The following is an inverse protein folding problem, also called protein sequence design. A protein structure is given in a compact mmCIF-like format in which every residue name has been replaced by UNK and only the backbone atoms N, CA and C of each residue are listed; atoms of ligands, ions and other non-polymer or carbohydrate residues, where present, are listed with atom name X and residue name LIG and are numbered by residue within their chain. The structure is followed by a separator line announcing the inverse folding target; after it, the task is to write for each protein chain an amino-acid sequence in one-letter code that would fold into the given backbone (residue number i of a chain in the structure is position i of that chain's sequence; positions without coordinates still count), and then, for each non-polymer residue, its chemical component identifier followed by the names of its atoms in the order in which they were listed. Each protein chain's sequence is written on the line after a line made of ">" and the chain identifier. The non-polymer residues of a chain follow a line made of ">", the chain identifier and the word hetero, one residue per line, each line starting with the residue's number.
data_IF_242191613023
#
_entry.id   IF_242191613023
#
_cell.length_a   1.000
_cell.length_b   1.000
_cell.length_c   1.000
_cell.angle_alpha   90.00
_cell.angle_beta   90.00
_cell.angle_gamma   90.00
#
_symmetry.space_group_name_H-M   'P 1'
#
loop_
_entity.id
_entity.type
_entity.pdbx_description
1 polymer ?
#
# COMPACT_ATOMS: atom_id res chain seq x y z
N UNK A 1 6.64 12.38 14.64
CA UNK A 1 8.50 12.51 14.89
C UNK A 1 9.14 13.92 14.90
N UNK A 2 8.26 14.88 13.60
CA UNK A 2 8.83 16.04 13.95
C UNK A 2 9.20 16.68 15.02
N UNK A 3 7.68 16.47 15.76
CA UNK A 3 7.99 17.37 17.53
C UNK A 3 9.01 16.55 18.27
N UNK A 4 9.10 14.93 18.48
CA UNK A 4 10.43 14.79 19.31
C UNK A 4 11.59 15.15 18.13
N UNK A 5 11.74 15.08 17.09
CA UNK A 5 12.93 15.31 16.27
C UNK A 5 13.57 17.17 16.92
N UNK A 6 12.91 17.99 16.97
CA UNK A 6 13.12 19.39 17.65
C UNK A 6 13.27 19.46 19.28
N UNK A 7 12.36 18.80 19.69
CA UNK A 7 12.42 18.28 21.22
C UNK A 7 13.56 17.52 21.87
N UNK A 8 14.23 16.89 20.78
CA UNK A 8 15.72 16.16 21.62
C UNK A 8 16.72 16.58 21.24
N UNK A 9 16.97 17.41 20.22
CA UNK A 9 17.81 17.71 19.24
C UNK A 9 18.92 17.56 20.34
N UNK A 10 18.64 18.90 21.26
CA UNK A 10 19.85 19.50 22.19
C UNK A 10 20.73 18.17 22.92
N UNK A 11 19.76 17.15 23.07
CA UNK A 11 20.16 15.75 24.34
C UNK A 11 20.77 14.73 22.96
N UNK A 12 20.63 15.05 21.74
CA UNK A 12 21.10 14.10 20.82
C UNK A 12 22.51 14.61 20.38
N UNK A 13 22.67 15.84 19.97
CA UNK A 13 24.07 16.08 20.16
C UNK A 13 24.91 16.69 21.09
N UNK A 14 24.23 16.48 22.34
CA UNK A 14 25.21 15.69 23.85
C UNK A 14 25.56 14.65 23.33
N UNK A 15 24.96 13.61 23.00
CA UNK A 15 25.48 12.46 23.20
C UNK A 15 24.27 11.60 24.46
N UNK A 16 23.80 12.55 25.18
CA UNK A 16 23.13 12.03 26.11
C UNK A 16 22.14 11.13 25.68
N UNK A 17 20.82 10.81 24.49
CA UNK A 17 19.94 10.29 24.05
C UNK A 17 20.48 10.08 22.42
N UNK A 18 20.05 8.33 22.36
CA UNK A 18 20.00 7.76 21.20
C UNK A 18 18.85 7.75 20.95
N UNK A 19 18.41 8.41 19.74
CA UNK A 19 16.52 8.15 18.82
C UNK A 19 17.14 7.07 17.81
N UNK A 20 16.22 6.43 17.65
CA UNK A 20 15.97 5.14 16.41
C UNK A 20 14.46 5.45 16.24
N UNK A 21 13.85 5.60 15.22
CA UNK A 21 12.38 5.90 14.49
C UNK A 21 12.11 3.91 14.37
N UNK A 22 11.25 3.57 14.07
CA UNK A 22 10.61 2.42 13.35
C UNK A 22 8.98 2.82 12.79
N UNK A 23 9.36 2.44 11.33
CA UNK A 23 8.20 3.29 10.36
C UNK A 23 7.22 1.89 9.75
N UNK A 24 5.81 1.75 9.85
CA UNK A 24 5.20 0.86 9.00
C UNK A 24 4.92 1.19 8.04
N UNK A 25 5.20 2.31 7.32
CA UNK A 25 5.38 2.73 5.40
C UNK A 25 5.46 1.76 4.63
N UNK A 26 4.77 1.65 3.40
CA UNK A 26 4.87 0.52 2.41
C UNK A 26 6.60 1.01 1.97
N UNK A 27 6.42 2.17 1.36
CA UNK A 27 7.92 2.49 0.75
C UNK A 27 8.52 2.95 1.27
N UNK A 28 10.01 2.61 1.16
CA UNK A 28 11.42 2.83 2.60
C UNK A 28 11.63 4.35 1.30
N UNK A 29 11.44 4.93 0.72
CA UNK A 29 11.56 6.49 -0.29
C UNK A 29 11.00 7.40 0.01
N UNK A 30 9.65 6.71 0.65
CA UNK A 30 8.88 7.79 1.01
C UNK A 30 9.15 7.89 2.47
N UNK A 31 9.92 7.08 3.23
CA UNK A 31 10.32 7.50 4.97
C UNK A 31 11.24 8.21 4.55
N UNK A 32 12.41 7.96 3.72
CA UNK A 32 13.62 9.20 2.92
C UNK A 32 13.47 10.59 2.78
N UNK A 33 12.34 10.25 1.94
CA UNK A 33 11.85 11.82 1.55
C UNK A 33 11.57 12.79 2.74
N UNK A 34 10.55 12.12 3.50
CA UNK A 34 10.24 12.68 4.67
C UNK A 34 11.01 13.03 5.91
N UNK A 35 12.44 12.29 6.18
CA UNK A 35 12.98 12.52 6.66
C UNK A 35 13.80 13.98 6.19
N UNK A 36 14.48 13.62 4.74
CA UNK A 36 15.06 14.64 4.36
C UNK A 36 14.24 16.16 4.93
N UNK A 37 13.07 15.99 4.60
CA UNK A 37 12.03 17.03 4.21
C UNK A 37 12.19 17.63 5.72
N UNK A 38 12.02 17.07 7.06
CA UNK A 38 12.51 17.99 8.21
C UNK A 38 13.42 17.93 8.66
N UNK A 39 14.46 17.56 7.92
CA UNK A 39 15.85 17.18 8.51
C UNK A 39 16.48 16.30 9.80
N UNK A 40 15.51 15.20 9.56
CA UNK A 40 15.83 13.85 10.23
C UNK A 40 17.32 13.51 10.22
N UNK A 41 17.82 12.84 10.90
CA UNK A 41 19.13 13.02 10.83
C UNK A 41 19.20 11.51 11.78
N UNK A 42 18.58 10.88 12.50
CA UNK A 42 18.74 9.35 13.03
C UNK A 42 18.03 8.30 12.67
N UNK A 43 18.64 7.31 13.08
CA UNK A 43 18.00 6.12 12.50
C UNK A 43 16.93 5.81 12.25
N UNK A 44 15.96 5.83 10.65
CA UNK A 44 14.53 4.89 10.82
C UNK A 44 14.80 3.51 10.21
N UNK A 45 14.63 3.12 11.25
CA UNK A 45 14.29 1.36 10.35
C UNK A 45 12.98 1.08 9.98
N UNK A 46 13.10 0.13 8.93
CA UNK A 46 11.51 0.00 7.89
C UNK A 46 11.11 -1.26 8.04
N UNK A 47 9.68 -1.07 8.95
CA UNK A 47 9.01 -2.15 8.87
C UNK A 47 7.60 -2.16 8.56
N UNK A 48 7.62 -2.30 7.00
CA UNK A 48 6.17 -2.39 6.13
C UNK A 48 5.06 -3.51 7.07
N UNK A 49 5.75 -4.55 7.58
CA UNK A 49 5.18 -5.92 8.01
C UNK A 49 4.84 -5.93 9.23
N UNK A 50 4.67 -5.02 10.05
CA UNK A 50 4.44 -4.62 11.08
C UNK A 50 4.92 -6.03 12.62
N UNK A 51 6.42 -5.85 12.11
CA UNK A 51 6.82 -6.79 13.32
C UNK A 51 7.13 -6.68 14.45
N UNK A 52 7.19 -5.30 14.57
CA UNK A 52 7.13 -5.14 16.31
C UNK A 52 5.43 -5.06 16.65
N UNK A 53 4.33 -5.31 16.41
CA UNK A 53 2.72 -6.35 16.49
C UNK A 53 2.19 -4.22 17.34
N UNK A 54 2.63 -3.41 16.49
CA UNK A 54 2.13 -1.96 16.82
C UNK A 54 0.62 -1.86 16.67
N UNK A 55 0.15 -2.16 17.63
CA UNK A 55 -1.43 -1.57 17.42
C UNK A 55 -1.72 -0.38 17.33
N UNK A 56 -1.02 0.80 17.29
CA UNK A 56 -1.38 2.22 17.23
C UNK A 56 -0.20 3.23 16.69
N UNK A 57 -0.07 4.13 16.08
CA UNK A 57 0.73 4.63 15.74
C UNK A 57 0.82 6.45 16.35
N UNK A 58 1.71 7.27 16.62
CA UNK A 58 2.79 6.91 16.91
C UNK A 58 2.99 6.45 18.62
N UNK A 59 4.15 5.16 18.51
CA UNK A 59 4.16 4.69 20.22
C UNK A 59 5.59 5.14 19.91
N UNK A 60 5.64 6.04 21.40
CA UNK A 60 7.25 6.39 21.97
C UNK A 60 7.49 5.55 23.29
N UNK A 61 8.80 5.07 22.88
CA UNK A 61 9.03 4.12 24.44
C UNK A 61 10.91 4.33 25.20
N UNK A 62 10.74 4.83 25.97
CA UNK A 62 12.35 5.26 26.98
C UNK A 62 12.83 3.67 27.16
N UNK A 63 13.94 3.63 26.51
CA UNK A 63 14.72 2.33 27.14
C UNK A 63 16.51 2.56 27.69
N UNK A 64 16.24 2.07 28.56
CA UNK A 64 17.70 2.55 29.56
C UNK A 64 19.08 1.92 29.03
N UNK A 65 19.70 1.98 29.39
CA UNK A 65 21.32 1.45 29.13
C UNK A 65 21.30 0.32 29.56
N UNK A 66 20.68 -0.39 30.17
CA UNK A 66 20.63 -2.06 30.55
C UNK A 66 19.42 -2.65 29.11
N UNK A 67 18.68 -1.78 28.35
CA UNK A 67 18.23 -2.18 27.41
C UNK A 67 16.56 -2.72 28.16
N UNK A 68 16.10 -1.76 29.18
CA UNK A 68 15.29 -1.80 29.71
C UNK A 68 14.31 -0.90 28.98
N UNK A 69 12.68 -1.29 28.94
CA UNK A 69 11.72 -0.33 29.08
C UNK A 69 11.24 0.09 30.01
N UNK A 70 11.40 1.38 29.95
CA UNK A 70 11.51 2.45 31.44
C UNK A 70 10.21 3.36 31.35
N UNK A 71 9.89 3.82 30.13
CA UNK A 71 8.85 4.24 30.65
C UNK A 71 8.04 4.14 28.66
N UNK A 72 6.58 4.47 29.18
CA UNK A 72 5.83 4.10 27.51
C UNK A 72 5.13 5.31 27.42
N UNK A 73 5.17 5.61 26.04
CA UNK A 73 4.43 6.94 26.05
C UNK A 73 4.43 8.40 26.83
N UNK A 74 5.68 8.59 26.72
CA UNK A 74 5.86 9.61 27.44
C UNK A 74 6.02 10.99 26.76
N UNK A 75 5.73 11.78 27.41
CA UNK A 75 5.36 13.61 27.13
C UNK A 75 6.21 13.98 26.54
N UNK A 76 6.69 15.07 25.89
CA UNK A 76 7.97 15.18 25.37
C UNK A 76 8.42 16.32 26.67
N UNK A 77 7.52 16.83 27.26
CA UNK A 77 7.58 18.31 28.37
C UNK A 77 8.63 17.42 29.34
N UNK A 78 7.87 15.99 29.82
CA UNK A 78 8.34 15.69 30.48
C UNK A 78 9.52 14.65 30.47
N UNK A 79 10.02 14.33 30.10
CA UNK A 79 10.27 12.96 29.08
C UNK A 79 12.19 12.99 29.69
N UNK A 80 12.76 14.12 29.87
CA UNK A 80 13.87 14.34 30.23
C UNK A 80 13.77 14.35 32.11
N UNK A 81 12.65 14.52 32.81
CA UNK A 81 13.16 14.47 33.96
C UNK A 81 12.30 12.82 34.22
N UNK A 82 11.45 12.72 33.88
CA UNK A 82 11.09 11.21 33.96
C UNK A 82 12.24 10.08 33.31
N UNK A 83 12.78 10.36 32.30
CA UNK A 83 13.62 9.16 32.05
C UNK A 83 15.01 9.51 32.20
N UNK A 84 15.39 10.57 32.17
CA UNK A 84 17.21 11.21 31.95
C UNK A 84 17.54 11.60 33.10
N UNK A 85 16.92 11.78 33.80
CA UNK A 85 17.51 12.63 35.08
C UNK A 85 17.69 11.46 36.49
N UNK A 86 16.63 10.09 36.39
CA UNK A 86 16.88 8.99 36.84
C UNK A 86 18.15 8.26 37.11
N UNK A 87 19.17 7.53 37.44
CA UNK A 87 19.76 6.35 36.90
C UNK A 87 19.42 5.05 37.52
N UNK A 88 19.16 3.86 36.34
CA UNK A 88 18.54 2.93 36.46
C UNK A 88 19.85 1.68 36.89
N UNK A 89 19.25 1.29 38.16
CA UNK A 89 19.86 -0.32 38.70
C UNK A 89 20.22 -1.20 37.52
N UNK A 90 21.15 -1.80 37.18
CA UNK A 90 21.38 -3.18 36.51
C UNK A 90 20.18 -4.35 36.63
N UNK A 91 19.85 -4.94 35.95
CA UNK A 91 18.49 -6.07 35.96
C UNK A 91 19.32 -7.07 37.25
N UNK A 92 19.03 -7.36 38.18
CA UNK A 92 19.43 -8.38 38.79
C UNK A 92 20.03 -9.86 38.38
N UNK A 93 19.50 -9.90 37.09
CA UNK A 93 20.17 -11.01 36.33
C UNK A 93 20.73 -10.43 35.10
N UNK A 94 21.75 -9.70 34.78
CA UNK A 94 22.52 -9.67 33.89
C UNK A 94 23.13 -10.30 33.03
N UNK A 95 22.61 -11.52 32.79
CA UNK A 95 22.58 -11.93 31.33
C UNK A 95 21.29 -11.30 30.77
N UNK A 96 22.04 -9.80 29.64
CA UNK A 96 21.59 -9.54 28.67
C UNK A 96 21.85 -10.67 27.90
N UNK A 97 20.74 -11.40 27.59
CA UNK A 97 20.30 -12.49 26.31
C UNK A 97 20.84 -11.08 25.19
N UNK A 98 21.26 -11.25 24.79
CA UNK A 98 21.46 -9.97 22.95
C UNK A 98 20.16 -11.41 22.80
N UNK A 99 19.22 -9.73 22.31
CA UNK A 99 17.61 -9.92 21.77
C UNK A 99 17.71 -10.04 20.35
N UNK A 100 19.58 -10.92 19.83
CA UNK A 100 19.58 -11.15 18.83
C UNK A 100 17.70 -11.70 17.97
N UNK A 101 17.18 -11.00 17.48
CA UNK A 101 16.10 -11.54 16.89
C UNK A 101 16.77 -12.13 15.92
N UNK A 102 16.89 -13.57 15.91
CA UNK A 102 17.20 -14.45 14.69
C UNK A 102 16.16 -14.79 14.24
N UNK A 103 15.99 -15.39 12.70
CA UNK A 103 15.12 -15.70 12.41
C UNK A 103 14.20 -16.69 12.80
N UNK A 104 14.77 -17.45 13.67
CA UNK A 104 14.35 -18.69 14.45
C UNK A 104 13.46 -18.22 15.28
N UNK A 105 14.09 -16.68 16.09
CA UNK A 105 13.10 -16.06 17.18
C UNK A 105 11.68 -15.12 17.08
N UNK A 106 11.99 -14.77 15.59
CA UNK A 106 10.30 -14.64 14.48
C UNK A 106 9.44 -15.61 14.54
N UNK A 107 10.11 -17.04 14.43
CA UNK A 107 9.55 -18.49 13.95
C UNK A 107 8.52 -19.01 15.24
N UNK A 108 7.28 -19.04 15.23
CA UNK A 108 7.07 -19.90 16.21
C UNK A 108 7.49 -21.36 15.53
N UNK A 109 7.07 -22.28 16.43
CA UNK A 109 7.58 -23.83 15.82
C UNK A 109 6.67 -24.32 14.57
N UNK A 110 7.25 -24.68 13.12
CA UNK A 110 6.58 -24.21 12.01
C UNK A 110 6.83 -23.31 11.17
N UNK A 111 7.07 -22.52 11.18
CA UNK A 111 6.82 -20.86 10.64
C UNK A 111 8.43 -20.35 9.97
N UNK A 112 9.44 -21.25 9.96
CA UNK A 112 10.77 -20.47 9.69
C UNK A 112 10.85 -20.63 8.03
N UNK A 113 10.09 -21.09 7.29
CA UNK A 113 10.22 -20.48 5.99
C UNK A 113 9.24 -19.28 5.27
N UNK A 114 8.24 -18.90 6.42
CA UNK A 114 7.89 -17.98 6.33
C UNK A 114 8.12 -16.64 7.23
N UNK A 115 9.04 -16.86 8.13
CA UNK A 115 10.29 -15.29 8.33
C UNK A 115 11.13 -15.30 7.56
N UNK A 116 12.02 -16.53 7.08
CA UNK A 116 12.50 -16.67 6.21
C UNK A 116 12.24 -15.88 5.09
N UNK A 117 11.13 -15.80 4.49
CA UNK A 117 10.25 -14.53 3.59
C UNK A 117 10.06 -13.60 3.96
N UNK A 118 10.02 -13.06 5.23
CA UNK A 118 10.04 -11.48 5.31
C UNK A 118 10.99 -11.09 5.72
N UNK A 119 12.26 -11.75 5.85
CA UNK A 119 14.10 -11.16 5.70
C UNK A 119 14.28 -10.89 4.78
N UNK A 120 13.89 -11.85 3.75
CA UNK A 120 14.20 -11.77 2.18
C UNK A 120 13.31 -10.54 1.44
N UNK A 121 12.37 -10.14 1.84
CA UNK A 121 11.40 -8.95 1.32
C UNK A 121 12.03 -7.85 2.05
N UNK A 122 12.58 -7.57 3.37
CA UNK A 122 13.23 -6.89 4.11
C UNK A 122 15.08 -6.47 3.44
N UNK A 123 15.07 -7.18 3.35
CA UNK A 123 16.59 -7.17 2.84
C UNK A 123 17.08 -7.21 0.97
N UNK A 124 15.61 -7.35 0.31
CA UNK A 124 15.72 -6.98 -0.95
C UNK A 124 16.13 -5.85 -0.88
N UNK A 125 17.27 -5.63 -2.07
CA UNK A 125 17.51 -4.14 -2.33
C UNK A 125 16.27 -4.00 -3.45
N UNK A 126 15.36 -3.33 -3.24
CA UNK A 126 14.58 -3.01 -4.37
C UNK A 126 14.98 -2.37 -5.19
N UNK A 127 16.02 -1.47 -5.15
CA UNK A 127 16.98 -0.32 -6.08
C UNK A 127 17.88 -1.84 -6.98
N UNK A 128 18.17 -2.97 -6.70
CA UNK A 128 18.75 -3.82 -7.33
C UNK A 128 18.41 -4.83 -8.38
N UNK A 129 19.25 -4.46 -9.60
CA UNK A 129 19.32 -5.00 -11.02
C UNK A 129 19.32 -7.11 -10.84
N UNK A 130 17.99 -7.14 -10.23
CA UNK A 130 17.65 -8.54 -10.18
C UNK A 130 17.30 -9.20 -12.00
N UNK A 131 18.48 -9.75 -12.56
CA UNK A 131 17.37 -10.41 -13.58
C UNK A 131 15.98 -10.76 -13.05
N UNK A 132 15.11 -10.43 -14.02
CA UNK A 132 13.25 -10.69 -13.70
C UNK A 132 13.15 -12.58 -13.60
N UNK A 133 13.53 -13.09 -14.16
CA UNK A 133 13.55 -14.40 -13.82
C UNK A 133 13.35 -14.83 -12.33
N UNK A 134 14.95 -14.73 -12.25
CA UNK A 134 15.35 -14.88 -10.57
C UNK A 134 14.95 -14.29 -9.64
N UNK A 135 14.33 -13.30 -9.92
CA UNK A 135 13.05 -12.54 -9.42
C UNK A 135 11.70 -12.81 -8.83
N UNK A 136 11.32 -13.30 -10.41
CA UNK A 136 9.70 -14.02 -9.85
C UNK A 136 10.29 -15.27 -9.26
N UNK A 137 10.83 -16.22 -9.52
CA UNK A 137 11.53 -17.36 -8.93
C UNK A 137 11.42 -17.11 -7.66
N UNK A 138 12.31 -16.07 -7.08
CA UNK A 138 12.37 -16.02 -5.61
C UNK A 138 11.13 -15.24 -4.98
N UNK A 139 10.55 -14.43 -5.80
CA UNK A 139 8.83 -13.81 -4.98
C UNK A 139 8.21 -14.87 -4.89
N UNK A 140 7.26 -15.87 -6.02
CA UNK A 140 6.88 -16.77 -5.65
C UNK A 140 7.69 -17.56 -4.48
N UNK A 141 7.98 -18.02 -4.41
CA UNK A 141 8.47 -19.20 -3.38
C UNK A 141 8.05 -18.57 -1.82
N UNK A 142 8.47 -17.12 -1.98
CA UNK A 142 8.47 -15.96 -0.46
C UNK A 142 6.76 -16.25 -0.04
N UNK A 143 6.22 -15.91 -1.59
CA UNK A 143 4.98 -15.77 -1.41
C UNK A 143 3.52 -16.89 -1.20
N UNK A 144 4.55 -17.75 -1.49
CA UNK A 144 3.94 -19.21 -1.02
C UNK A 144 4.08 -19.85 0.27
N UNK A 145 5.61 -19.12 0.93
CA UNK A 145 5.67 -19.93 2.28
C UNK A 145 5.33 -18.67 3.03
N UNK A 146 4.65 -17.43 3.01
CA UNK A 146 3.33 -16.62 3.57
C UNK A 146 2.37 -17.39 3.20
N UNK A 147 1.57 -17.37 2.22
CA UNK A 147 0.92 -17.88 2.26
C UNK A 147 0.28 -19.64 3.04
N UNK A 148 1.49 -20.05 2.89
CA UNK A 148 0.93 -21.46 3.94
C UNK A 148 1.10 -21.00 5.05
N UNK A 149 1.17 -20.33 5.98
CA UNK A 149 1.31 -19.71 7.42
C UNK A 149 0.05 -18.95 7.31
N UNK A 150 -0.38 -18.28 6.58
CA UNK A 150 -1.96 -18.10 6.97
C UNK A 150 -2.63 -19.14 6.23
N UNK A 151 -2.73 -20.11 6.00
CA UNK A 151 -3.52 -21.31 5.59
C UNK A 151 -3.34 -22.51 7.20
N UNK A 152 -2.39 -22.09 7.99
CA UNK A 152 -2.74 -22.91 9.20
C UNK A 152 -3.75 -22.60 9.84
N UNK A 153 -4.63 -23.38 10.50
CA UNK A 153 -5.51 -23.13 11.11
C UNK A 153 -4.91 -22.82 12.59
N UNK A 154 -5.77 -21.63 13.08
CA UNK A 154 -5.90 -21.07 14.22
C UNK A 154 -4.03 -20.19 14.39
N UNK A 155 -3.81 -19.91 13.03
CA UNK A 155 -2.92 -18.64 12.29
C UNK A 155 -3.11 -17.69 13.19
N UNK A 156 -2.00 -16.99 13.23
CA UNK A 156 -1.72 -15.54 13.79
C UNK A 156 -2.45 -15.09 12.51
N UNK A 157 -3.29 -13.82 12.89
CA UNK A 157 -4.16 -12.64 11.99
C UNK A 157 -3.11 -11.95 11.15
N UNK A 158 -1.43 -11.45 12.15
CA UNK A 158 -0.78 -11.35 11.05
C UNK A 158 0.00 -11.83 10.13
N UNK A 159 -0.21 -12.89 9.98
CA UNK A 159 0.40 -13.54 8.76
C UNK A 159 -0.32 -12.81 7.12
N UNK A 160 -2.07 -13.13 7.66
CA UNK A 160 -2.57 -12.43 6.63
C UNK A 160 -2.12 -10.76 6.22
N UNK A 161 -1.78 -9.70 7.23
CA UNK A 161 -1.60 -8.63 7.33
C UNK A 161 -0.55 -8.43 6.44
N UNK A 162 1.08 -9.36 6.41
CA UNK A 162 2.29 -9.84 6.11
C UNK A 162 1.96 -9.70 4.41
N UNK A 163 1.34 -11.15 4.58
CA UNK A 163 0.82 -11.61 2.82
C UNK A 163 0.48 -10.65 1.98
N UNK A 164 -0.61 -10.12 2.44
CA UNK A 164 -0.60 -8.55 1.59
C UNK A 164 0.23 -7.39 1.24
N UNK A 165 0.74 -6.95 2.53
CA UNK A 165 2.40 -6.07 2.32
C UNK A 165 3.17 -6.92 0.85
N UNK A 166 3.62 -8.50 1.09
CA UNK A 166 4.54 -8.63 0.29
C UNK A 166 3.86 -8.91 -1.50
N UNK A 167 2.51 -9.02 -1.30
CA UNK A 167 1.77 -8.89 -2.61
C UNK A 167 1.91 -7.54 -3.04
N UNK A 168 1.42 -6.48 -2.53
CA UNK A 168 1.60 -5.42 -2.67
C UNK A 168 3.44 -4.87 -2.92
N UNK A 169 3.54 -5.39 -2.41
CA UNK A 169 5.60 -5.10 -2.94
C UNK A 169 5.74 -5.94 -4.09
N UNK A 170 5.07 -7.09 -4.42
CA UNK A 170 5.41 -7.70 -6.00
C UNK A 170 4.78 -6.79 -7.07
N UNK A 171 3.47 -6.08 -6.71
CA UNK A 171 2.66 -5.51 -7.45
C UNK A 171 3.76 -4.26 -7.91
N UNK A 172 4.42 -3.53 -7.01
CA UNK A 172 5.54 -2.25 -7.36
C UNK A 172 6.58 -2.72 -7.74
N UNK A 173 6.67 -4.07 -8.03
CA UNK A 173 8.28 -4.79 -8.69
C UNK A 173 7.92 -4.69 -10.29
N UNK A 174 9.44 -5.31 -10.69
CA UNK A 174 9.10 -5.37 -12.18
C UNK A 174 8.32 -6.98 -12.61
N UNK A 175 8.27 -7.81 -11.89
CA UNK A 175 7.85 -8.91 -11.90
C UNK A 175 6.12 -9.05 -11.40
N UNK A 176 5.21 -7.76 -11.60
CA UNK A 176 4.10 -7.11 -10.77
C UNK A 176 3.40 -8.52 -11.93
N UNK A 177 2.14 -9.37 -11.13
CA UNK A 177 1.26 -9.86 -12.19
C UNK A 177 -0.27 -9.42 -11.84
N UNK A 178 -1.39 -9.46 -12.65
CA UNK A 178 -2.98 -9.03 -12.44
C UNK A 178 -2.91 -9.91 -11.27
N UNK A 179 -3.87 -9.08 -10.59
CA UNK A 179 -4.55 -9.27 -9.30
C UNK A 179 -3.90 -9.21 -8.13
N UNK A 180 -2.63 -8.87 -8.18
CA UNK A 180 -1.43 -8.68 -6.97
C UNK A 180 -2.30 -7.72 -6.25
N UNK A 181 -3.00 -6.80 -6.75
CA UNK A 181 -3.65 -5.45 -5.28
C UNK A 181 -4.92 -6.13 -4.73
N UNK A 182 -5.98 -7.05 -5.66
CA UNK A 182 -6.86 -7.67 -4.94
C UNK A 182 -6.72 -8.62 -3.83
N UNK A 183 -5.28 -9.64 -4.46
CA UNK A 183 -5.30 -10.55 -3.40
C UNK A 183 -4.14 -9.87 -2.21
N UNK A 184 -3.81 -8.53 -2.43
CA UNK A 184 -2.65 -7.99 -1.02
C UNK A 184 -4.22 -7.10 -0.17
N UNK A 185 -5.18 -6.36 -0.71
CA UNK A 185 -6.80 -6.05 -0.15
C UNK A 185 -7.10 -7.42 0.09
N UNK A 186 -7.67 -8.45 0.05
CA UNK A 186 -8.02 -9.68 0.61
C UNK A 186 -7.55 -9.95 2.00
N UNK A 187 -6.38 -10.16 1.75
CA UNK A 187 -4.95 -10.73 2.54
C UNK A 187 -5.21 -9.49 4.06
N UNK A 188 -5.22 -8.38 3.90
CA UNK A 188 -4.77 -7.35 4.73
C UNK A 188 -6.65 -7.13 5.05
N UNK A 189 -7.36 -7.51 4.81
CA UNK A 189 -8.77 -7.70 4.90
C UNK A 189 -9.55 -8.48 5.67
N UNK A 190 -8.83 -9.80 5.62
CA UNK A 190 -8.94 -10.69 6.47
C UNK A 190 -8.05 -10.65 7.88
N UNK A 191 -7.12 -9.96 8.06
CA UNK A 191 -6.28 -10.02 9.01
C UNK A 191 -7.17 -8.78 10.07
N UNK A 192 -7.63 -7.29 9.26
CA UNK A 192 -8.38 -6.50 10.00
C UNK A 192 -10.07 -7.34 10.44
N UNK A 193 -10.35 -8.24 9.82
CA UNK A 193 -11.92 -8.87 10.32
C UNK A 193 -11.37 -9.85 11.62
N UNK A 194 -9.99 -10.25 11.78
CA UNK A 194 -9.86 -11.12 12.69
C UNK A 194 -9.43 -10.09 14.50
N UNK A 195 -8.80 -9.07 13.65
CA UNK A 195 -8.44 -7.67 14.57
C UNK A 195 -8.68 -6.75 14.17
N UNK A 196 -10.01 -6.14 14.74
CA UNK A 196 -10.88 -5.20 14.39
C UNK A 196 -9.88 -4.34 14.54
N UNK A 197 -9.35 -4.09 16.11
CA UNK A 197 -8.98 -2.83 16.26
C UNK A 197 -7.59 -2.80 16.29
N UNK A 198 -6.36 -3.15 15.15
CA UNK A 198 -5.35 -2.80 14.95
C UNK A 198 -5.27 -1.74 13.67
N UNK A 199 -4.74 -0.95 14.34
CA UNK A 199 -4.89 1.05 13.84
C UNK A 199 -3.46 0.45 12.65
N UNK A 200 -2.66 -0.08 12.67
CA UNK A 200 -1.80 0.18 11.07
C UNK A 200 -2.63 -0.62 10.12
N UNK A 201 -3.24 -1.88 10.17
CA UNK A 201 -4.08 -2.71 9.72
C UNK A 201 -4.56 -1.98 8.63
N UNK A 202 -5.71 -1.39 10.06
CA UNK A 202 -6.66 -0.26 9.09
C UNK A 202 -6.33 0.71 8.24
N UNK A 203 -5.11 1.52 8.87
CA UNK A 203 -4.76 2.18 8.23
C UNK A 203 -3.95 2.02 6.65
N UNK A 204 -3.66 0.97 6.38
CA UNK A 204 -3.38 0.46 5.56
C UNK A 204 -4.11 -0.06 4.14
N UNK A 205 -5.16 -0.39 4.95
CA UNK A 205 -6.78 -0.37 3.71
C UNK A 205 -7.21 0.83 3.56
N UNK A 206 -7.11 1.97 3.99
CA UNK A 206 -7.33 3.28 3.94
C UNK A 206 -6.67 3.81 3.19
N UNK A 207 -5.17 3.79 3.31
CA UNK A 207 -4.84 4.27 1.49
C UNK A 207 -5.08 3.90 0.25
N UNK A 208 -6.29 3.27 0.40
CA UNK A 208 -6.84 2.70 -0.97
C UNK A 208 -8.13 2.52 -1.20
N UNK A 209 -8.68 2.94 0.23
CA UNK A 209 -10.43 2.69 0.28
C UNK A 209 -10.69 4.03 -0.01
N UNK A 210 -11.99 4.11 0.10
CA UNK A 210 -13.25 5.15 0.39
C UNK A 210 -13.06 6.27 0.49
N UNK A 211 -13.15 7.81 -0.12
CA UNK A 211 -12.64 8.84 0.40
C UNK A 211 -13.10 9.14 1.92
N UNK A 212 -14.70 8.59 2.34
CA UNK A 212 -15.23 8.90 3.98
C UNK A 212 -15.06 8.35 4.79
N UNK A 213 -13.89 6.77 4.26
CA UNK A 213 -12.91 6.23 5.48
C UNK A 213 -11.46 7.24 5.54
N UNK A 214 -11.24 7.77 4.81
CA UNK A 214 -9.93 8.73 5.00
C UNK A 214 -9.78 9.68 5.53
N UNK A 215 -8.88 9.60 7.21
CA UNK A 215 -9.13 10.49 8.20
C UNK A 215 -8.50 11.98 7.27
N UNK A 216 -7.43 11.93 6.35
CA UNK A 216 -6.52 12.85 6.23
C UNK A 216 -6.23 12.85 4.52
N UNK A 217 -5.09 13.15 3.76
CA UNK A 217 -5.30 12.55 2.27
C UNK A 217 -3.20 12.46 3.17
N UNK A 218 -3.50 11.10 3.35
CA UNK A 218 -2.08 10.30 3.38
C UNK A 218 -0.77 10.84 2.79
N UNK A 219 -0.73 11.16 1.55
CA UNK A 219 0.61 11.59 0.98
C UNK A 219 0.63 12.58 0.20
N UNK A 220 -0.49 13.53 0.74
CA UNK A 220 -0.76 14.91 0.05
C UNK A 220 0.64 15.93 0.42
N UNK A 221 1.25 15.41 1.72
CA UNK A 221 2.58 15.62 1.97
C UNK A 221 3.90 15.84 1.14
N UNK A 222 3.38 14.86 -0.13
CA UNK A 222 5.07 14.65 -0.97
C UNK A 222 5.08 16.06 -1.70
N UNK A 223 4.24 15.98 -2.74
CA UNK A 223 4.36 17.29 -3.66
C UNK A 223 4.95 18.46 -2.21
N UNK A 224 4.49 18.87 -1.19
CA UNK A 224 5.18 19.48 -0.52
C UNK A 224 6.31 19.70 -0.21
N UNK A 225 6.69 18.04 0.12
CA UNK A 225 8.18 18.70 0.41
C UNK A 225 8.97 18.82 -0.31
N UNK A 226 8.61 17.87 -1.51
CA UNK A 226 9.55 18.01 -2.86
C UNK A 226 9.54 19.54 -2.96
N UNK A 227 8.61 20.35 -3.00
CA UNK A 227 8.67 22.28 -2.90
C UNK A 227 9.47 22.79 -2.00
N UNK A 228 9.04 22.44 -0.91
CA UNK A 228 10.18 22.77 0.17
C UNK A 228 11.66 22.76 0.22
N UNK A 229 11.90 21.40 -0.17
CA UNK A 229 13.60 21.04 -0.40
C UNK A 229 14.19 21.68 -1.65
N UNK A 230 13.85 21.81 -2.79
CA UNK A 230 14.08 22.85 -3.82
C UNK A 230 13.78 23.83 -3.69
N UNK A 231 12.79 24.09 -2.66
CA UNK A 231 13.09 25.97 -1.87
C UNK A 231 14.23 26.21 -1.41
N UNK A 232 15.15 25.24 0.02
CA UNK A 232 16.10 25.35 0.22
C UNK A 232 17.33 25.38 -0.73
N UNK A 233 17.49 24.89 -2.21
CA UNK A 233 18.27 23.92 -2.90
C UNK A 233 18.91 22.94 -2.95
N UNK A 234 17.89 21.92 -2.26
CA UNK A 234 18.64 20.73 -2.75
C UNK A 234 17.93 20.12 -3.40
N UNK A 235 18.19 18.82 -3.81
CA UNK A 235 17.49 17.66 -4.58
C UNK A 235 16.62 16.91 -3.89
N UNK A 236 15.23 17.20 -4.14
CA UNK A 236 14.42 15.95 -2.87
C UNK A 236 14.56 14.56 -3.69
N UNK A 237 14.68 13.91 -2.79
CA UNK A 237 14.78 12.17 -2.23
C UNK A 237 13.55 11.92 -3.85
N UNK A 238 14.13 10.72 -4.79
CA UNK A 238 13.15 10.26 -5.42
C UNK A 238 11.93 9.12 -4.80
N UNK A 239 10.78 9.79 -5.23
CA UNK A 239 9.83 8.15 -4.48
C UNK A 239 9.74 7.38 -6.27
N UNK A 240 10.23 5.66 -6.14
CA UNK A 240 9.93 5.07 -7.30
C UNK A 240 8.46 4.63 -7.89
N UNK A 241 7.81 4.92 -6.65
CA UNK A 241 6.62 4.36 -6.75
C UNK A 241 5.94 5.27 -6.48
N UNK A 242 4.73 6.08 -7.79
CA UNK A 242 3.94 6.90 -8.00
C UNK A 242 2.81 6.57 -7.05
N UNK A 243 2.09 7.91 -6.69
CA UNK A 243 1.01 7.70 -5.89
C UNK A 243 -0.56 7.29 -6.86
N UNK A 244 -1.18 6.21 -6.42
CA UNK A 244 -2.36 6.08 -7.19
C UNK A 244 -3.39 7.12 -6.94
N UNK A 245 -4.43 7.45 -7.28
CA UNK A 245 -5.04 8.37 -7.33
C UNK A 245 -5.70 8.31 -6.06
N UNK A 246 -6.33 7.11 -5.53
CA UNK A 246 -6.28 7.11 -3.94
C UNK A 246 -5.73 7.77 -2.88
N UNK A 247 -4.23 6.96 -2.82
CA UNK A 247 -3.23 7.80 -2.73
C UNK A 247 -2.79 9.13 -2.28
N UNK A 248 -3.82 10.03 -3.33
CA UNK A 248 -3.48 11.53 -3.36
C UNK A 248 -4.56 12.05 -3.43
N UNK A 249 -5.79 11.59 -3.55
CA UNK A 249 -7.03 12.27 -3.33
C UNK A 249 -7.32 13.26 -2.01
N UNK A 250 -7.93 14.61 -2.72
CA UNK A 250 -8.10 15.20 -1.85
C UNK A 250 -9.49 15.29 -1.44
N UNK A 251 -10.09 15.04 0.24
CA UNK A 251 -10.95 14.57 0.79
C UNK A 251 -12.09 15.72 0.37
N UNK A 252 -13.51 15.06 0.25
CA UNK A 252 -14.48 15.94 -0.37
C UNK A 252 -16.00 15.00 -0.46
N UNK A 253 -17.17 15.69 -0.65
CA UNK A 253 -18.42 14.72 -1.03
C UNK A 253 -18.31 14.65 -2.72
N UNK A 254 -18.37 13.23 -2.77
CA UNK A 254 -18.88 12.73 -4.23
C UNK A 254 -20.30 12.86 -4.74
N UNK A 255 -19.67 13.30 -6.03
CA UNK A 255 -21.02 13.64 -6.98
C UNK A 255 -20.94 12.30 -7.48
N UNK A 256 -22.46 11.76 -7.68
CA UNK A 256 -22.89 10.60 -8.52
C UNK A 256 -23.54 11.14 -9.43
N UNK A 257 -23.17 10.60 -10.86
CA UNK A 257 -23.91 10.73 -12.07
C UNK A 257 -24.02 9.58 -12.57
N UNK A 258 -24.97 9.23 -13.29
CA UNK A 258 -25.28 8.72 -14.67
C UNK A 258 -25.13 8.75 -15.88
N UNK A 259 -24.08 10.08 -15.76
CA UNK A 259 -24.00 11.17 -16.73
C UNK A 259 -22.85 10.18 -17.63
N UNK A 260 -23.24 9.78 -19.20
CA UNK A 260 -22.06 8.92 -19.76
C UNK A 260 -22.71 8.52 -20.69
N UNK A 261 -22.29 8.54 -22.30
CA UNK A 261 -22.67 7.83 -23.69
C UNK A 261 -21.89 6.42 -23.30
N UNK A 262 -22.61 5.65 -23.47
CA UNK A 262 -21.75 3.71 -23.42
C UNK A 262 -20.13 3.50 -24.85
N UNK A 263 -19.40 4.00 -24.91
CA UNK A 263 -18.70 4.18 -25.94
C UNK A 263 -19.46 2.93 -27.10
N UNK A 264 -19.34 1.96 -26.40
CA UNK A 264 -19.31 0.68 -27.29
C UNK A 264 -20.94 0.20 -26.80
N UNK A 265 -21.91 0.87 -27.56
CA UNK A 265 -23.43 -0.21 -27.02
C UNK A 265 -23.79 -1.03 -27.57
N UNK A 266 -22.99 -1.39 -28.83
CA UNK A 266 -23.55 -3.14 -29.96
C UNK A 266 -22.36 -4.19 -29.49
N UNK A 267 -21.17 -3.55 -28.59
CA UNK A 267 -20.21 -4.70 -28.74
C UNK A 267 -19.55 -4.81 -30.00
N UNK A 268 -19.78 -3.80 -30.60
CA UNK A 268 -18.80 -3.80 -32.06
C UNK A 268 -17.22 -4.14 -32.11
N UNK A 269 -16.37 -3.41 -30.94
CA UNK A 269 -15.06 -3.67 -30.89
C UNK A 269 -14.68 -5.16 -30.53
N UNK A 270 -13.40 -5.36 -31.20
CA UNK A 270 -12.92 -6.90 -30.92
C UNK A 270 -12.67 -7.02 -29.78
N UNK A 271 -12.76 -8.13 -29.26
CA UNK A 271 -12.44 -8.39 -27.78
C UNK A 271 -11.46 -8.72 -27.54
N UNK A 272 -10.71 -8.10 -26.30
CA UNK A 272 -9.16 -8.89 -25.97
C UNK A 272 -9.02 -9.76 -25.16
N UNK A 273 -8.91 -11.39 -24.83
CA UNK A 273 -9.35 -12.56 -23.72
C UNK A 273 -8.07 -12.27 -23.02
N UNK A 274 -7.01 -11.61 -22.29
CA UNK A 274 -5.85 -10.39 -22.02
C UNK A 274 -4.90 -11.64 -22.90
N UNK A 275 -4.73 -11.20 -24.13
CA UNK A 275 -3.53 -11.55 -24.78
C UNK A 275 -2.70 -10.15 -25.12
N UNK A 276 -3.42 -9.23 -25.50
CA UNK A 276 -2.40 -7.71 -25.66
C UNK A 276 -2.41 -6.97 -24.12
N UNK A 277 -3.70 -7.18 -23.02
CA UNK A 277 -3.64 -6.02 -21.81
C UNK A 277 -4.26 -6.88 -20.53
N UNK A 278 -3.29 -6.73 -19.72
CA UNK A 278 -3.95 -7.65 -18.73
C UNK A 278 -4.76 -6.25 -18.00
N UNK A 279 -5.63 -6.97 -17.72
CA UNK A 279 -6.45 -6.00 -16.89
C UNK A 279 -6.96 -6.66 -15.79
N UNK A 280 -6.65 -5.68 -14.60
CA UNK A 280 -6.88 -6.37 -13.16
C UNK A 280 -8.14 -5.17 -12.60
N UNK A 281 -8.69 -5.68 -11.63
CA UNK A 281 -9.52 -4.60 -10.90
C UNK A 281 -9.67 -5.50 -9.45
N UNK A 282 -9.64 -4.29 -8.63
CA UNK A 282 -9.78 -4.56 -7.13
C UNK A 282 -10.27 -3.69 -6.38
N UNK A 283 -11.58 -4.28 -5.20
CA UNK A 283 -11.98 -3.36 -4.72
C UNK A 283 -11.88 -3.03 -3.11
N UNK A 284 -11.58 -2.39 -2.80
CA UNK A 284 -11.29 -2.04 -1.35
C UNK A 284 -12.58 -1.74 -0.65
N UNK A 285 -12.93 -2.08 0.74
CA UNK A 285 -14.07 -1.32 1.49
C UNK A 285 -13.68 -0.60 2.30
N UNK A 286 -14.94 0.37 2.77
CA UNK A 286 -15.11 1.13 3.91
C UNK A 286 -14.58 -0.09 5.07
N UNK A 287 -13.85 0.88 6.21
CA UNK A 287 -12.73 0.02 7.37
C UNK A 287 -13.56 0.13 8.48
N UNK A 288 -14.69 1.04 8.77
CA UNK A 288 -15.66 1.38 9.90
C UNK A 288 -16.23 -0.10 10.62
N UNK A 289 -16.47 0.44 11.88
CA UNK A 289 -16.31 -0.82 12.65
C UNK A 289 -17.24 -0.51 13.79
N UNK A 290 -18.49 -1.13 13.50
CA UNK A 290 -20.01 -1.22 14.71
C UNK A 290 -19.99 -2.29 15.93
N UNK A 291 -20.32 -2.14 16.82
CA UNK A 291 -20.26 -3.33 17.65
C UNK A 291 -19.41 -4.26 17.50
N UNK A 292 -18.27 -3.72 16.91
CA UNK A 292 -16.53 -4.70 16.83
C UNK A 292 -16.82 -5.48 15.68
N UNK A 293 -17.96 -5.21 14.63
CA UNK A 293 -17.98 -5.71 13.38
C UNK A 293 -17.75 -4.70 12.31
N UNK A 294 -16.78 -5.16 11.37
CA UNK A 294 -16.79 -3.97 9.95
C UNK A 294 -18.37 -3.57 9.79
N UNK A 295 -18.86 -2.72 9.19
CA UNK A 295 -20.06 -1.92 9.16
C UNK A 295 -20.17 -2.32 7.25
N UNK A 296 -21.04 -2.72 7.19
CA UNK A 296 -21.40 -3.00 5.42
C UNK A 296 -22.83 -2.94 5.39
N UNK A 297 -23.54 -2.52 4.14
CA UNK A 297 -22.59 -2.11 3.18
C UNK A 297 -22.84 -0.64 3.00
N UNK A 298 -21.21 -0.02 2.93
CA UNK A 298 -20.99 1.05 3.02
C UNK A 298 -20.27 1.40 1.35
N UNK A 299 -19.67 2.91 1.16
CA UNK A 299 -18.93 3.23 -0.17
C UNK A 299 -17.98 2.17 -0.20
N UNK A 300 -17.89 2.03 -1.35
CA UNK A 300 -16.51 1.30 -2.12
C UNK A 300 -15.74 1.99 -2.80
N UNK A 301 -13.98 1.72 -2.33
CA UNK A 301 -13.61 2.14 -3.82
C UNK A 301 -12.71 0.73 -4.66
N UNK A 302 -13.11 1.30 -6.15
CA UNK A 302 -12.64 0.31 -7.20
C UNK A 302 -11.45 1.15 -7.89
N UNK A 303 -10.35 0.03 -8.21
CA UNK A 303 -9.20 0.17 -8.55
C UNK A 303 -9.06 -0.74 -9.97
N UNK A 304 -8.96 0.17 -10.86
CA UNK A 304 -8.83 -0.49 -12.46
C UNK A 304 -7.59 -0.45 -12.87
N UNK A 305 -6.81 -1.35 -13.59
CA UNK A 305 -5.81 -0.72 -13.80
C UNK A 305 -5.66 -1.80 -15.39
N UNK A 306 -4.97 -1.22 -16.22
CA UNK A 306 -4.14 -1.79 -17.77
C UNK A 306 -3.00 -1.69 -17.96
N UNK A 307 -2.08 -3.16 -18.54
CA UNK A 307 -0.83 -3.02 -18.60
C UNK A 307 -1.03 -3.70 -19.56
N UNK A 308 0.09 -3.35 -20.70
CA UNK A 308 0.33 -4.15 -21.66
C UNK A 308 0.97 -5.50 -21.81
N UNK A 309 0.68 -6.38 -22.16
CA UNK A 309 1.78 -7.81 -22.28
C UNK A 309 2.97 -7.61 -22.48
N UNK A 310 4.07 -8.23 -22.50
CA UNK A 310 5.08 -8.53 -22.94
C UNK A 310 5.64 -8.37 -24.69
N UNK A 311 5.82 -7.08 -24.75
CA UNK A 311 6.14 -6.43 -25.73
C UNK A 311 5.07 -6.39 -26.80
N UNK A 312 3.97 -5.74 -25.87
CA UNK A 312 3.12 -4.90 -26.86
C UNK A 312 3.26 -3.44 -25.84
N UNK A 313 2.40 -2.22 -26.62
CA UNK A 313 2.95 -1.00 -26.55
C UNK A 313 1.39 -0.55 -26.55
N UNK A 314 1.18 0.67 -25.85
CA UNK A 314 0.41 1.56 -26.43
C UNK A 314 0.26 2.89 -27.29
N UNK A 315 -0.47 3.08 -27.94
CA UNK A 315 -0.46 4.20 -28.85
C UNK A 315 -1.04 4.88 -28.85
N UNK A 316 -0.49 6.55 -28.62
CA UNK A 316 -1.06 7.65 -28.13
C UNK A 316 -1.47 8.58 -28.89
N UNK A 317 -1.11 8.25 -30.11
CA UNK A 317 -1.94 9.36 -31.39
C UNK A 317 -3.22 8.63 -31.80
N UNK A 318 -3.45 7.72 -31.23
CA UNK A 318 -4.79 6.93 -32.41
C UNK A 318 -6.05 7.48 -31.54
N UNK A 319 -6.23 8.12 -29.84
CA UNK A 319 -7.00 8.23 -29.31
C UNK A 319 -6.24 7.60 -28.00
N UNK A 320 -7.42 8.59 -26.74
CA UNK A 320 -7.24 8.08 -25.30
C UNK A 320 -8.02 6.66 -25.06
N UNK A 321 -7.10 5.83 -23.87
CA UNK A 321 -8.09 4.63 -23.43
C UNK A 321 -9.40 5.27 -22.50
N UNK A 322 -10.38 4.59 -22.86
CA UNK A 322 -11.53 4.58 -22.19
C UNK A 322 -12.05 3.67 -20.94
N UNK A 323 -12.50 4.09 -20.05
CA UNK A 323 -13.24 2.79 -19.23
C UNK A 323 -14.48 2.99 -18.93
N UNK A 324 -15.38 2.31 -19.12
CA UNK A 324 -16.89 2.08 -19.13
C UNK A 324 -17.04 1.60 -17.90
N UNK A 325 -17.96 1.58 -17.00
CA UNK A 325 -18.57 0.34 -15.92
C UNK A 325 -20.15 0.57 -15.69
N UNK A 326 -20.20 -0.49 -15.56
CA UNK A 326 -21.45 -1.07 -15.14
C UNK A 326 -22.15 -1.44 -13.47
N UNK A 327 -22.67 0.06 -13.14
CA UNK A 327 -22.67 -0.60 -11.81
C UNK A 327 -23.62 -1.30 -11.67
N UNK A 328 -23.45 -2.21 -10.00
CA UNK A 328 -24.80 -3.16 -10.34
C UNK A 328 -25.89 -2.47 -9.85
N UNK A 329 -26.96 -3.19 -9.89
CA UNK A 329 -28.58 -2.95 -9.72
C UNK A 329 -28.54 -2.11 -8.08
N UNK A 330 -28.81 -1.05 -8.23
CA UNK A 330 -29.16 -0.52 -6.67
C UNK A 330 -27.77 0.52 -6.27
N UNK A 331 -27.03 0.34 -7.00
CA UNK A 331 -25.38 1.02 -7.01
C UNK A 331 -25.66 2.30 -7.62
N UNK A 332 -25.05 3.52 -6.75
CA UNK A 332 -24.10 4.62 -7.87
C UNK A 332 -22.64 4.56 -7.94
N UNK A 333 -22.33 5.17 -9.29
CA UNK A 333 -21.19 5.78 -9.51
C UNK A 333 -20.79 7.00 -9.43
N UNK A 334 -19.51 7.31 -8.62
CA UNK A 334 -18.62 8.52 -9.02
C UNK A 334 -19.03 9.11 -10.53
N UNK A 335 -18.84 8.09 -11.51
CA UNK A 335 -19.30 8.22 -12.91
C UNK A 335 -19.19 6.88 -13.71
N UNK A 336 -19.54 6.86 -14.67
CA UNK A 336 -19.63 5.68 -15.84
C UNK A 336 -18.87 5.27 -16.76
N UNK A 337 -18.05 6.76 -17.35
CA UNK A 337 -17.46 6.86 -18.64
C UNK A 337 -15.84 7.83 -17.97
N UNK A 338 -14.57 7.02 -17.90
CA UNK A 338 -13.60 7.18 -17.33
C UNK A 338 -12.51 7.58 -19.08
N UNK A 339 -12.20 8.58 -19.21
CA UNK A 339 -11.47 8.90 -19.97
C UNK A 339 -9.41 9.57 -19.46
N UNK A 340 -8.96 8.23 -19.97
CA UNK A 340 -7.54 8.25 -19.71
C UNK A 340 -6.26 9.23 -20.17
N UNK A 341 -5.45 9.80 -19.21
CA UNK A 341 -4.61 10.75 -20.33
C UNK A 341 -3.31 10.17 -20.89
N UNK A 342 -3.64 10.06 -22.07
CA UNK A 342 -2.07 9.64 -22.72
C UNK A 342 -0.61 10.26 -22.52
N UNK A 343 0.18 9.78 -22.26
CA UNK A 343 1.76 10.47 -22.00
C UNK A 343 1.92 11.39 -23.68
N UNK A 344 2.86 12.57 -23.89
CA UNK A 344 3.05 13.24 -24.81
C UNK A 344 4.17 12.86 -25.96
N UNK A 345 4.62 11.21 -25.83
CA UNK A 345 4.60 10.16 -26.49
C UNK A 345 4.15 9.82 -27.34
N UNK A 346 4.45 8.80 -28.61
CA UNK A 346 3.72 8.58 -30.21
C UNK A 346 2.95 7.17 -29.36
N UNK A 347 4.11 6.64 -28.74
CA UNK A 347 4.00 5.36 -28.17
C UNK A 347 4.41 4.91 -26.42
N UNK A 348 3.82 4.39 -25.69
CA UNK A 348 4.71 3.96 -24.53
C UNK A 348 3.81 2.57 -23.60
N UNK A 349 4.15 2.43 -22.43
CA UNK A 349 3.78 1.21 -21.92
C UNK A 349 3.47 0.90 -20.22
N UNK A 350 3.60 2.13 -20.27
CA UNK A 350 3.36 2.81 -18.89
C UNK A 350 2.04 1.71 -18.17
N UNK A 351 1.68 1.50 -17.04
CA UNK A 351 0.48 1.09 -16.22
C UNK A 351 -0.54 2.00 -16.40
N UNK A 352 -1.82 1.86 -17.31
CA UNK A 352 -2.60 2.67 -16.76
C UNK A 352 -3.82 2.51 -16.04
N UNK A 353 -4.20 3.49 -15.28
CA UNK A 353 -5.35 2.88 -14.17
C UNK A 353 -6.29 4.23 -13.79
N UNK A 354 -7.45 4.03 -12.80
CA UNK A 354 -8.69 4.50 -12.79
C UNK A 354 -8.43 3.85 -11.55
N UNK A 355 -9.15 4.69 -10.49
CA UNK A 355 -9.72 4.73 -9.46
C UNK A 355 -11.12 5.51 -8.83
N UNK A 356 -12.39 4.91 -8.79
CA UNK A 356 -13.40 5.46 -8.78
C UNK A 356 -14.40 4.89 -7.52
N UNK A 357 -15.14 5.07 -6.65
CA UNK A 357 -16.30 4.80 -5.52
C UNK A 357 -17.38 4.82 -6.13
N UNK A 358 -17.83 3.51 -5.64
CA UNK A 358 -19.39 3.03 -6.00
C UNK A 358 -20.17 2.94 -4.43
N UNK A 359 -21.66 3.59 -4.60
CA UNK A 359 -22.14 3.81 -3.36
C UNK A 359 -23.65 2.94 -3.34
N UNK A 360 -24.04 1.94 -2.54
CA UNK A 360 -25.23 1.53 -3.03
C UNK A 360 -26.02 2.43 -2.17
N UNK A 361 -27.14 2.31 -2.67
CA UNK A 361 -28.90 3.23 -2.67
C UNK A 361 -29.01 2.84 -0.88
N UNK A 362 -29.52 3.37 -0.49
CA UNK A 362 -30.53 2.92 1.07
C UNK A 362 -31.26 1.62 0.70
N UNK A 363 -31.07 0.56 1.27
CA UNK A 363 -31.28 -0.83 1.79
C UNK A 363 -31.19 -1.67 0.72
N UNK A 364 -29.94 -1.09 -0.02
CA UNK A 364 -29.21 -2.04 -1.20
C UNK A 364 -28.36 -2.80 -0.23
N UNK A 365 -28.31 -4.14 -0.10
CA UNK A 365 -26.88 -4.83 -0.11
C UNK A 365 -26.04 -5.12 -0.89
N UNK A 366 -24.72 -5.26 -0.51
CA UNK A 366 -23.61 -6.17 -1.11
C UNK A 366 -24.04 -6.64 -2.55
N UNK A 367 -23.80 -5.96 -3.21
CA UNK A 367 -24.23 -6.53 -5.31
C UNK A 367 -22.77 -7.51 -5.19
N UNK A 368 -23.10 -8.67 -5.60
CA UNK A 368 -21.73 -9.83 -5.99
C UNK A 368 -21.20 -9.17 -6.41
N UNK A 369 -21.48 -8.32 -8.05
CA UNK A 369 -20.11 -8.28 -9.28
C UNK A 369 -20.11 -6.56 -9.85
N UNK A 370 -19.25 -5.78 -9.81
CA UNK A 370 -19.38 -5.07 -10.79
C UNK A 370 -18.85 -5.78 -12.14
N UNK A 371 -19.13 -4.97 -13.24
CA UNK A 371 -19.30 -5.09 -14.68
C UNK A 371 -18.59 -4.06 -15.56
N UNK A 372 -17.20 -4.29 -16.26
CA UNK A 372 -17.03 -3.39 -17.11
C UNK A 372 -15.73 -3.48 -17.88
N UNK A 373 -15.69 -2.60 -19.20
CA UNK A 373 -14.87 -2.70 -20.12
C UNK A 373 -13.37 -1.24 -20.03
N UNK A 374 -12.59 -2.07 -20.71
CA UNK A 374 -11.69 -0.53 -21.27
C UNK A 374 -11.77 -0.77 -22.83
N UNK A 375 -11.44 0.60 -23.16
CA UNK A 375 -10.96 0.48 -24.95
C UNK A 375 -10.10 1.19 -24.65
N UNK A 376 -9.17 0.43 -25.95
CA UNK A 376 -7.69 1.15 -25.83
C UNK A 376 -7.04 0.80 -27.24
N UNK A 377 -6.29 1.26 -27.72
CA UNK A 377 -5.49 1.41 -28.92
C UNK A 377 -3.35 0.65 -28.80
N UNK A 378 -3.31 -0.40 -29.11
CA UNK A 378 -2.35 -1.21 -28.67
C UNK A 378 -1.27 -1.66 -30.10
N UNK A 379 -0.65 -2.01 -29.99
CA UNK A 379 0.33 -2.74 -31.07
C UNK A 379 1.31 -3.74 -30.48
N UNK A 380 0.93 -4.68 -31.33
CA UNK A 380 2.05 -5.92 -30.99
C UNK A 380 3.13 -5.71 -31.03
N UNK A 381 3.94 -6.83 -30.64
CA UNK A 381 5.96 -6.90 -30.55
C UNK A 381 6.35 -6.54 -32.16
N UNK A 382 7.60 -5.95 -31.77
CA UNK A 382 7.91 -5.49 -33.29
C UNK A 382 7.20 -4.87 -34.67
N UNK A 383 6.69 -3.65 -34.20
CA UNK A 383 5.74 -2.89 -35.28
C UNK A 383 4.70 -3.99 -35.52
N UNK A 384 4.38 -4.97 -35.25
CA UNK A 384 2.77 -5.80 -35.20
C UNK A 384 1.73 -4.71 -35.25
N UNK A 385 1.02 -5.13 -36.37
CA UNK A 385 -0.48 -4.58 -36.61
C UNK A 385 -1.12 -3.90 -34.92
N UNK A 386 -1.16 -2.72 -34.73
CA UNK A 386 -2.07 -1.74 -34.32
C UNK A 386 -3.51 -2.26 -34.63
N UNK A 387 -4.34 -2.32 -33.18
CA UNK A 387 -5.75 -2.65 -32.74
C UNK A 387 -6.16 -1.82 -32.04
N UNK A 388 -7.53 -1.84 -32.19
CA UNK A 388 -8.33 -1.34 -31.08
C UNK A 388 -9.31 -2.25 -30.74
N UNK A 389 -8.59 -2.76 -29.12
CA UNK A 389 -9.91 -3.54 -28.92
C UNK A 389 -10.34 -3.24 -27.50
N UNK A 390 -11.49 -3.96 -26.92
CA UNK A 390 -12.11 -3.91 -25.77
C UNK A 390 -11.73 -5.01 -24.69
N UNK A 391 -11.26 -4.59 -23.52
CA UNK A 391 -10.89 -5.58 -22.55
C UNK A 391 -11.90 -5.71 -21.48
N UNK A 392 -12.41 -6.89 -21.07
CA UNK A 392 -13.79 -6.83 -20.57
C UNK A 392 -12.91 -6.94 -18.99
N UNK A 393 -13.24 -6.18 -17.97
CA UNK A 393 -13.58 -6.70 -16.52
C UNK A 393 -14.27 -6.96 -15.06
N UNK A 394 -14.59 -7.75 -14.17
CA UNK A 394 -15.04 -7.86 -13.13
C UNK A 394 -14.56 -7.78 -11.80
N UNK A 395 -14.96 -6.98 -10.81
CA UNK A 395 -14.29 -7.08 -9.59
C UNK A 395 -15.50 -7.23 -8.79
N UNK A 396 -15.43 -8.03 -7.64
CA UNK A 396 -15.97 -8.44 -7.16
C UNK A 396 -16.42 -7.29 -5.63
N UNK A 397 -17.73 -6.90 -5.40
CA UNK A 397 -18.20 -6.10 -4.89
C UNK A 397 -18.29 -7.06 -3.09
N UNK A 398 -18.08 -8.43 -3.09
CA UNK A 398 -18.73 -9.04 -1.78
C UNK A 398 -17.60 -9.35 -0.14
#
# INVERSE_FOLDING_TARGET
>A
MPVWHERTRALREAGDLVVIGITSEQHADRARLFAQWHGIDWPILWDPFNLTGSSAVPNITGIDEHGLVRVVRPKPESFAEAFLAPTFAPPADAAVRPWLLTPASLAGPGDEGAVNALAWFLGVPWAASFDSTALEAAMERRLAALASAVAVDGADPAWAFRLGVARRMRLDSPVARAGDLGAAVEAWSRALRADPHQYVWRRRLQQFGPRLDKPYNFYGWIERARAAITERGEEPLEVSIELCASESTEQGPLTFTDAGAQPDPTGAIPRDEGVLVDVDAAVVRHTRVVEGRLDLPTDVRVHVSLRPARGVHWTNDAGPALIWIDPPVGWRAERRLFTLAAPASETSGELRAVDFELSPRPGVLLGEELGGYALVYVCGPADGPCRFVRCEFTARCQ
#
